data_IF_855027367152
#
_entry.id   IF_855027367152
#
_cell.length_a   1.000
_cell.length_b   1.000
_cell.length_c   1.000
_cell.angle_alpha   90.00
_cell.angle_beta   90.00
_cell.angle_gamma   90.00
#
_symmetry.space_group_name_H-M   'P 1'
#
loop_
_entity.id
_entity.type
_entity.pdbx_description
1 polymer ?
#
# COMPACT_ATOMS: atom_id res chain seq x y z
N UNK A 1 17.82 9.09 -8.07
CA UNK A 1 17.71 7.88 -7.29
C UNK A 1 16.50 8.77 -6.23
N UNK A 2 16.82 10.00 -5.92
CA UNK A 2 15.76 10.42 -4.78
C UNK A 2 14.24 10.63 -6.26
N UNK A 3 14.56 11.20 -7.00
CA UNK A 3 13.11 11.48 -7.69
C UNK A 3 12.09 9.84 -7.90
N UNK A 4 13.09 9.13 -7.75
CA UNK A 4 12.65 7.65 -7.85
C UNK A 4 11.71 6.78 -6.68
N UNK A 5 12.86 7.07 -5.94
CA UNK A 5 12.39 6.45 -4.25
C UNK A 5 11.13 7.31 -4.35
N UNK A 6 11.07 8.63 -3.94
CA UNK A 6 9.77 9.44 -3.98
C UNK A 6 8.07 9.36 -4.65
N UNK A 7 8.70 8.99 -6.30
CA UNK A 7 8.05 7.91 -7.07
C UNK A 7 7.45 6.86 -6.40
N UNK A 8 7.91 5.85 -5.72
CA UNK A 8 7.79 4.92 -5.47
C UNK A 8 7.12 4.72 -3.93
N UNK A 9 7.02 5.95 -3.21
CA UNK A 9 6.67 6.06 -2.06
C UNK A 9 5.31 6.45 -2.18
N UNK A 10 5.09 7.26 -3.09
CA UNK A 10 4.04 8.06 -3.48
C UNK A 10 3.09 6.96 -3.38
N UNK A 11 3.70 6.21 -4.39
CA UNK A 11 2.46 5.03 -5.15
C UNK A 11 2.06 3.37 -3.83
N UNK A 12 3.00 4.02 -2.68
CA UNK A 12 3.11 3.25 -1.83
C UNK A 12 1.70 3.84 -0.51
N UNK A 13 2.23 4.92 -0.76
CA UNK A 13 1.10 5.91 -0.03
C UNK A 13 -0.33 5.33 -0.05
N UNK A 14 -0.66 5.71 -1.72
CA UNK A 14 -1.85 5.17 -2.66
C UNK A 14 -2.82 3.92 -1.38
N UNK A 15 -1.51 3.00 -1.63
CA UNK A 15 -2.23 1.66 -1.66
C UNK A 15 -2.25 1.66 -0.23
N UNK A 16 -1.66 2.07 0.83
CA UNK A 16 -1.82 2.30 2.38
C UNK A 16 -2.89 2.82 2.90
N UNK A 17 -3.31 4.06 2.00
CA UNK A 17 -4.53 4.80 2.31
C UNK A 17 -5.69 4.28 2.13
N UNK A 18 -5.91 3.83 0.54
CA UNK A 18 -7.07 3.00 0.83
C UNK A 18 -6.73 1.66 1.19
N UNK A 19 -5.71 0.84 1.62
CA UNK A 19 -5.93 -0.10 3.16
C UNK A 19 -6.14 0.32 4.15
N UNK A 20 -6.13 1.30 5.05
CA UNK A 20 -6.24 2.29 6.02
C UNK A 20 -7.96 2.52 5.77
N UNK A 21 -8.62 2.67 5.15
CA UNK A 21 -10.36 3.27 4.61
C UNK A 21 -10.56 1.86 4.81
N UNK A 22 -10.16 0.73 4.43
CA UNK A 22 -10.62 -0.13 4.22
C UNK A 22 -10.78 -1.06 6.04
N UNK A 23 -9.48 -0.57 6.44
CA UNK A 23 -9.61 -0.89 8.30
C UNK A 23 -10.51 -0.12 8.79
N UNK A 24 -10.61 0.77 8.83
CA UNK A 24 -11.77 1.81 8.88
C UNK A 24 -13.00 1.18 9.34
N UNK A 25 -13.28 1.16 7.70
CA UNK A 25 -15.11 0.38 7.35
C UNK A 25 -14.82 -1.48 8.02
N UNK A 26 -14.06 -2.11 8.11
CA UNK A 26 -14.33 -3.48 8.71
C UNK A 26 -14.10 -3.32 10.48
N UNK A 27 -13.61 -1.76 11.09
CA UNK A 27 -13.43 -1.69 12.45
C UNK A 27 -15.37 -1.11 12.31
N UNK A 28 -15.87 -0.33 11.86
CA UNK A 28 -16.92 0.13 12.05
C UNK A 28 -17.98 -1.14 11.55
N UNK A 29 -17.77 -1.91 10.83
CA UNK A 29 -18.60 -3.26 10.38
C UNK A 29 -18.75 -4.16 12.15
N UNK A 30 -17.98 -4.04 12.58
CA UNK A 30 -17.63 -4.51 14.18
C UNK A 30 -18.50 -3.95 15.15
N UNK A 31 -18.41 -2.62 15.12
CA UNK A 31 -18.88 -1.77 16.22
C UNK A 31 -19.95 -0.53 16.07
N UNK A 32 -20.40 -0.06 15.30
CA UNK A 32 -21.64 0.99 14.80
C UNK A 32 -22.23 0.32 13.85
N UNK A 33 -22.11 -0.54 12.63
CA UNK A 33 -22.90 -0.70 11.55
C UNK A 33 -24.35 -1.51 12.04
N UNK A 34 -25.41 -0.39 11.52
CA UNK A 34 -26.48 -1.35 11.65
C UNK A 34 -26.98 -2.54 11.07
N UNK A 35 -27.77 -2.99 11.34
CA UNK A 35 -28.75 -4.73 10.87
C UNK A 35 -29.16 -4.16 9.59
N UNK A 36 -28.48 -4.61 8.38
CA UNK A 36 -28.89 -4.11 7.17
C UNK A 36 -27.38 -3.58 6.45
N UNK A 37 -26.52 -3.33 6.82
CA UNK A 37 -25.19 -2.78 6.41
C UNK A 37 -24.78 -3.73 5.42
N UNK A 38 -24.88 -5.13 5.72
CA UNK A 38 -23.94 -5.96 5.37
C UNK A 38 -23.36 -6.06 3.78
N UNK A 39 -24.88 -5.83 3.20
CA UNK A 39 -23.86 -5.96 1.40
C UNK A 39 -23.52 -4.61 1.03
N UNK A 40 -23.92 -3.28 1.54
CA UNK A 40 -23.13 -2.28 1.19
C UNK A 40 -21.81 -2.23 1.71
N UNK A 41 -21.68 -2.69 2.92
CA UNK A 41 -19.94 -2.48 3.29
C UNK A 41 -19.55 -3.76 3.16
N UNK A 42 -20.01 -4.99 2.26
CA UNK A 42 -19.22 -5.99 1.57
C UNK A 42 -18.76 -5.28 -0.14
N UNK A 43 -19.55 -4.47 -0.72
CA UNK A 43 -18.96 -3.93 -1.81
C UNK A 43 -18.06 -3.06 -1.61
N UNK A 44 -18.38 -1.82 -0.34
CA UNK A 44 -16.94 -0.66 -0.31
C UNK A 44 -15.76 -1.27 0.13
N UNK A 45 -15.86 -2.39 0.94
CA UNK A 45 -14.08 -2.91 1.30
C UNK A 45 -14.10 -3.48 0.20
N UNK A 46 -14.49 -4.53 -0.78
CA UNK A 46 -14.28 -5.23 -1.99
C UNK A 46 -13.43 -4.34 -3.09
N UNK A 47 -14.70 -3.66 -2.81
CA UNK A 47 -13.59 -2.07 -4.36
C UNK A 47 -12.49 -1.54 -3.31
N UNK A 48 -12.08 -1.19 -2.13
CA UNK A 48 -11.07 -0.63 -1.84
C UNK A 48 -10.21 -1.39 -1.61
N UNK A 49 -10.02 -3.19 -0.98
CA UNK A 49 -9.13 -3.90 -1.36
C UNK A 49 -8.90 -4.66 -3.06
N UNK A 50 -9.40 -4.43 -3.53
CA UNK A 50 -9.30 -4.67 -5.17
C UNK A 50 -8.85 -3.51 -5.44
N UNK A 51 -8.58 -2.20 -5.61
CA UNK A 51 -7.91 -0.86 -5.58
C UNK A 51 -6.96 -0.84 -5.39
N UNK A 52 -6.44 -1.12 -4.12
CA UNK A 52 -5.53 -1.50 -2.98
C UNK A 52 -4.73 -2.73 -4.26
N UNK A 53 -4.91 -3.24 -4.16
CA UNK A 53 -3.67 -5.31 -4.56
C UNK A 53 -4.08 -4.64 -6.27
N UNK A 54 -4.67 -4.17 -7.37
CA UNK A 54 -4.02 -3.48 -8.59
C UNK A 54 -2.90 -2.41 -8.44
N UNK A 55 -3.34 -1.54 -7.65
CA UNK A 55 -1.83 -1.00 -7.45
C UNK A 55 -0.90 -1.22 -6.90
N UNK A 56 -0.94 -1.94 -5.79
CA UNK A 56 0.18 -2.51 -5.28
C UNK A 56 1.25 -3.09 -6.20
N UNK A 57 0.05 -4.42 -7.09
CA UNK A 57 0.63 -5.30 -8.24
C UNK A 57 1.06 -4.76 -9.37
N UNK A 58 0.82 -3.63 -9.54
CA UNK A 58 1.45 -2.79 -10.83
C UNK A 58 2.61 -2.99 -11.07
N UNK A 59 3.02 -3.51 -12.82
CA UNK A 59 4.47 -3.56 -12.59
C UNK A 59 5.21 -2.38 -12.39
N UNK A 60 4.75 -1.27 -12.50
CA UNK A 60 5.60 0.11 -12.20
C UNK A 60 5.96 -0.09 -10.68
N UNK A 61 5.47 -0.65 -10.14
CA UNK A 61 5.89 -1.10 -8.37
C UNK A 61 7.25 -1.93 -8.74
N UNK A 62 7.58 -2.83 -9.51
CA UNK A 62 8.63 -3.31 -9.67
C UNK A 62 9.28 -3.31 -10.20
N UNK A 63 9.41 -2.43 -11.17
CA UNK A 63 10.76 -1.77 -11.96
C UNK A 63 11.31 -0.70 -11.29
N UNK A 64 10.26 0.08 -10.27
CA UNK A 64 10.94 0.57 -9.44
C UNK A 64 11.65 0.29 -8.34
N UNK A 65 11.26 -0.64 -7.80
CA UNK A 65 12.22 -1.30 -6.80
C UNK A 65 13.40 -1.90 -7.53
N UNK A 66 13.57 -2.00 -8.81
CA UNK A 66 14.68 -2.77 -9.35
C UNK A 66 15.39 -1.81 -9.84
N UNK A 67 15.11 -0.39 -9.74
CA UNK A 67 15.90 0.87 -10.87
C UNK A 67 16.44 0.92 -9.15
N UNK A 68 15.67 0.59 -8.17
CA UNK A 68 16.65 1.89 -6.82
C UNK A 68 17.12 0.38 -6.12
N UNK A 69 17.68 -0.80 -6.83
CA UNK A 69 18.39 -1.63 -6.00
C UNK A 69 19.99 -0.94 -5.51
N UNK A 70 20.38 0.00 -6.46
CA UNK A 70 21.94 0.48 -6.05
C UNK A 70 21.33 1.40 -5.17
N UNK A 71 20.88 2.24 -5.02
CA UNK A 71 20.37 3.22 -3.79
C UNK A 71 20.34 2.51 -2.59
N UNK A 72 19.39 1.40 -2.98
CA UNK A 72 18.88 0.66 -1.43
C UNK A 72 20.52 0.09 -0.75
N UNK A 73 21.78 -0.29 -1.89
CA UNK A 73 23.01 -0.64 -1.40
C UNK A 73 23.56 0.23 -0.62
N UNK A 74 23.26 1.97 -1.09
CA UNK A 74 23.94 2.73 -0.98
C UNK A 74 23.99 3.49 0.43
N UNK A 75 22.62 3.09 0.86
CA UNK A 75 22.16 3.42 2.11
C UNK A 75 22.23 2.22 3.12
N UNK A 76 22.91 2.68 4.78
CA UNK A 76 22.37 2.18 5.87
C UNK A 76 21.52 1.14 5.85
N UNK A 77 21.60 -0.23 6.12
CA UNK A 77 21.00 -1.11 6.54
C UNK A 77 19.52 -0.35 7.38
N UNK A 78 20.27 -0.13 8.26
CA UNK A 78 18.63 0.53 9.29
C UNK A 78 17.99 1.57 9.02
N UNK A 79 18.30 2.25 7.80
CA UNK A 79 17.52 3.32 7.43
C UNK A 79 16.35 3.32 7.24
N UNK A 80 15.23 3.82 7.34
CA UNK A 80 13.69 4.13 7.34
C UNK A 80 13.68 3.65 5.45
N UNK A 81 14.36 4.02 4.61
CA UNK A 81 14.60 3.83 2.82
C UNK A 81 14.65 2.50 2.81
N UNK A 82 16.00 1.94 2.70
CA UNK A 82 16.51 0.52 3.04
C UNK A 82 15.39 0.00 3.35
N UNK A 83 14.77 -0.32 4.42
CA UNK A 83 14.22 -1.01 5.04
C UNK A 83 12.46 -1.22 4.35
N UNK A 84 12.39 0.02 3.69
CA UNK A 84 10.84 0.32 3.26
C UNK A 84 11.27 -0.40 1.52
N UNK A 85 12.09 -0.13 1.42
CA UNK A 85 12.41 -1.15 -0.16
C UNK A 85 12.81 -2.59 0.31
N UNK A 86 13.40 -3.08 1.03
CA UNK A 86 13.58 -4.53 1.45
C UNK A 86 11.83 -5.40 1.67
N UNK A 87 11.72 -4.65 2.67
CA UNK A 87 9.83 -4.87 2.61
C UNK A 87 8.84 -5.03 2.22
N UNK A 88 9.26 -3.81 0.71
CA UNK A 88 8.16 -4.21 -0.23
C UNK A 88 8.36 -4.66 -1.00
N UNK A 89 9.89 -5.40 -1.39
CA UNK A 89 10.13 -6.66 -2.01
C UNK A 89 9.52 -8.17 -1.64
N UNK A 90 9.15 -8.20 -0.24
CA UNK A 90 9.20 -9.48 0.11
C UNK A 90 8.04 -10.19 0.00
#
# INVERSE_FOLDING_TARGET
MESKFQALKTRLMEVDDLSSAAGLLYWDQSTYMPPGGAAARARQTATLTRLAHEKFTDPGVGKLLDELGPYEESLPYDSDEASLLRVTRR
#
